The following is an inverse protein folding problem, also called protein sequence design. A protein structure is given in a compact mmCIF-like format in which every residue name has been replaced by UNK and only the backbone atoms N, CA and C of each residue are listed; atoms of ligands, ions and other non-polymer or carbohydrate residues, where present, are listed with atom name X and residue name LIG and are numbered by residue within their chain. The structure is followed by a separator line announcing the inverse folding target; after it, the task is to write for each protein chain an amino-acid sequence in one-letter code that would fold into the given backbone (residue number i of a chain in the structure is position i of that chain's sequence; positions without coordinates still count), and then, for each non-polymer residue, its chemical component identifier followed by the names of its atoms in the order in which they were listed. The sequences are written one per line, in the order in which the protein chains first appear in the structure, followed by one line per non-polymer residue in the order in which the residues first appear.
data_IF_759484736250
#
_entry.id   IF_759484736250
#
_cell.length_a   1.000
_cell.length_b   1.000
_cell.length_c   1.000
_cell.angle_alpha   90.00
_cell.angle_beta   90.00
_cell.angle_gamma   90.00
#
_symmetry.space_group_name_H-M   'P 1'
#
loop_
_entity.id
_entity.type
_entity.pdbx_description
1 polymer ?
#
# COMPACT_ATOMS: atom_id res chain seq x y z
N UNK A 1 4.43 -2.97 0.64
CA UNK A 1 3.51 -2.81 0.40
C UNK A 1 3.00 -4.07 -0.19
N UNK A 2 3.69 -5.12 -0.74
CA UNK A 2 3.57 -6.63 -1.08
C UNK A 2 2.56 -7.33 0.29
N UNK A 3 2.89 -7.20 1.40
CA UNK A 3 2.51 -7.55 2.62
C UNK A 3 0.86 -7.88 2.49
N UNK A 4 0.42 -6.79 1.94
CA UNK A 4 -1.31 -6.29 2.00
C UNK A 4 -1.50 -7.47 1.49
N UNK A 5 -0.81 -8.36 0.53
CA UNK A 5 -2.14 -9.73 0.15
C UNK A 5 -1.55 -10.98 0.71
N UNK A 6 -1.05 -10.66 1.85
CA UNK A 6 -0.89 -11.73 2.84
C UNK A 6 -2.02 -12.90 2.85
N UNK A 7 -3.44 -12.03 3.53
CA UNK A 7 -4.56 -12.95 3.61
C UNK A 7 -4.91 -13.88 2.63
N UNK A 8 -4.89 -15.51 2.72
CA UNK A 8 -5.42 -16.52 2.12
C UNK A 8 -5.94 -16.33 0.90
N UNK A 9 -7.45 -15.16 1.25
CA UNK A 9 -8.34 -15.05 0.62
C UNK A 9 -7.88 -14.29 -0.91
N UNK A 10 -8.45 -14.70 -2.17
CA UNK A 10 -8.10 -13.99 -3.25
C UNK A 10 -8.71 -12.70 -3.32
N UNK A 11 -7.72 -11.76 -3.22
CA UNK A 11 -8.39 -10.38 -4.11
C UNK A 11 -7.40 -9.05 -4.25
N UNK A 12 -8.10 -8.77 -5.04
CA UNK A 12 -7.72 -7.99 -5.66
C UNK A 12 -7.52 -6.40 -4.80
N UNK A 13 -6.54 -6.16 -4.07
CA UNK A 13 -6.29 -4.52 -3.35
C UNK A 13 -5.50 -3.65 -4.27
N UNK A 14 -6.69 -2.46 -4.07
CA UNK A 14 -6.37 -1.54 -5.42
C UNK A 14 -5.83 -0.23 -4.45
N UNK A 15 -4.40 0.21 -4.96
CA UNK A 15 -4.22 0.93 -4.20
C UNK A 15 -4.45 2.31 -4.66
N UNK A 16 -5.34 3.52 -4.71
CA UNK A 16 -5.45 4.93 -5.67
C UNK A 16 -4.52 5.88 -5.39
N UNK A 17 -4.39 5.76 -4.08
CA UNK A 17 -3.86 7.02 -3.43
C UNK A 17 -2.34 6.55 -2.72
N UNK A 18 -1.37 7.36 -2.54
CA UNK A 18 -0.02 7.10 -1.41
C UNK A 18 0.10 8.14 -0.85
N UNK A 19 1.20 8.75 0.14
CA UNK A 19 1.45 9.34 0.75
C UNK A 19 2.97 9.44 0.32
N UNK A 20 3.30 10.88 0.46
CA UNK A 20 4.66 11.30 -0.14
C UNK A 20 5.71 10.70 0.57
N UNK A 21 6.49 10.19 -0.49
CA UNK A 21 8.22 8.95 0.54
C UNK A 21 8.44 9.87 1.32
N UNK A 22 9.00 9.52 2.33
CA UNK A 22 9.69 10.41 3.21
C UNK A 22 11.24 10.17 2.32
N UNK A 23 12.10 11.84 3.00
CA UNK A 23 13.34 11.85 1.84
C UNK A 23 14.30 10.99 1.83
N UNK A 24 14.69 10.01 3.03
CA UNK A 24 15.31 8.97 3.34
C UNK A 24 14.79 7.77 2.42
N UNK A 25 13.96 7.58 2.06
CA UNK A 25 13.19 6.71 0.80
C UNK A 25 13.76 6.82 -0.72
N UNK A 26 13.60 8.14 -0.72
CA UNK A 26 13.92 8.84 -2.00
C UNK A 26 15.83 9.00 -2.13
N UNK A 27 16.46 9.23 -1.13
CA UNK A 27 17.99 8.95 -0.77
C UNK A 27 18.30 7.54 -1.83
N UNK A 28 17.43 6.38 -0.64
CA UNK A 28 17.81 5.00 -1.08
C UNK A 28 17.73 4.37 -2.58
N UNK A 29 16.65 5.11 -3.19
CA UNK A 29 16.50 5.02 -4.74
C UNK A 29 17.56 5.47 -5.45
N UNK A 30 17.98 6.44 -5.10
CA UNK A 30 18.75 7.46 -5.83
C UNK A 30 20.32 7.08 -6.00
N UNK A 31 20.41 6.43 -4.57
CA UNK A 31 21.33 5.82 -4.46
C UNK A 31 21.43 4.49 -5.19
N UNK A 32 21.06 3.71 -5.07
CA UNK A 32 20.84 2.50 -5.52
C UNK A 32 20.29 1.93 -6.68
N UNK A 33 20.12 3.25 -7.75
CA UNK A 33 19.50 3.29 -8.65
C UNK A 33 18.37 2.58 -8.57
N UNK A 34 17.39 2.48 -7.91
CA UNK A 34 16.51 1.40 -7.51
C UNK A 34 15.34 1.94 -8.61
N UNK A 35 14.24 0.86 -9.40
CA UNK A 35 12.80 1.44 -10.18
C UNK A 35 11.81 1.98 -8.69
N UNK A 36 10.69 2.28 -9.44
CA UNK A 36 9.91 2.57 -8.09
C UNK A 36 9.02 0.81 -7.85
N UNK A 37 9.21 0.07 -8.90
CA UNK A 37 8.68 -1.17 -8.10
C UNK A 37 9.45 -2.50 -7.33
N UNK A 38 10.89 -2.05 -7.75
CA UNK A 38 12.01 -2.33 -6.50
C UNK A 38 11.43 -1.75 -4.89
N UNK A 39 11.51 -0.61 -5.00
CA UNK A 39 11.12 0.30 -4.01
C UNK A 39 9.97 0.03 -3.02
N UNK A 40 8.75 0.49 -3.51
CA UNK A 40 7.78 -0.46 -3.22
C UNK A 40 7.40 -1.57 -2.85
N UNK A 41 8.09 -3.02 -3.47
CA UNK A 41 8.15 -4.26 -3.15
C UNK A 41 9.01 -4.28 -1.79
N UNK A 42 9.97 -3.33 -1.33
CA UNK A 42 10.61 -3.58 -0.65
C UNK A 42 10.53 -2.77 0.70
N UNK A 43 10.58 -1.72 0.41
CA UNK A 43 10.13 -0.59 1.35
C UNK A 43 8.56 -0.47 1.73
N UNK A 44 8.36 -0.30 2.86
CA UNK A 44 7.06 0.57 3.18
C UNK A 44 6.69 1.81 2.42
N UNK A 45 7.54 2.58 2.41
CA UNK A 45 7.55 3.97 1.55
C UNK A 45 6.87 5.09 2.17
N UNK A 46 6.87 4.76 3.67
CA UNK A 46 6.44 6.09 4.57
C UNK A 46 4.91 5.36 5.02
N UNK A 47 4.39 4.02 4.25
CA UNK A 47 3.29 3.79 4.89
C UNK A 47 3.22 2.36 5.36
N UNK A 48 2.97 2.96 7.05
CA UNK A 48 3.40 1.68 8.05
C UNK A 48 2.11 0.57 8.23
N UNK A 49 1.40 0.75 8.42
CA UNK A 49 -0.04 0.36 8.34
C UNK A 49 -1.09 0.22 7.27
N UNK A 50 -2.05 -0.66 7.11
CA UNK A 50 -3.16 -0.48 6.51
C UNK A 50 -3.88 -1.07 6.98
N UNK A 51 -5.03 -0.58 6.77
CA UNK A 51 -6.55 -0.91 7.47
C UNK A 51 -7.22 -0.70 6.45
N UNK A 52 -8.32 -2.20 6.99
CA UNK A 52 -9.73 -2.89 6.17
C UNK A 52 -10.47 -2.18 6.69
N UNK A 53 -11.65 -1.27 6.17
CA UNK A 53 -12.82 -1.29 7.22
C UNK A 53 -13.84 -1.81 6.16
N UNK A 54 -15.09 -1.52 6.57
CA UNK A 54 -16.43 -1.29 5.11
C UNK A 54 -16.20 0.21 5.26
N UNK A 55 -16.72 0.16 3.28
CA UNK A 55 -16.88 1.59 3.26
C UNK A 55 -17.95 2.61 3.91
N UNK A 56 -18.26 2.29 4.60
CA UNK A 56 -19.33 3.14 5.62
C UNK A 56 -18.36 3.74 7.08
N UNK A 57 -17.22 3.09 7.05
CA UNK A 57 -16.72 3.25 8.87
C UNK A 57 -15.49 4.03 8.17
N UNK A 58 -15.20 4.27 6.78
CA UNK A 58 -13.77 4.99 6.01
C UNK A 58 -13.84 6.42 6.81
N UNK A 59 -14.85 7.03 6.84
CA UNK A 59 -14.77 8.48 7.72
C UNK A 59 -14.44 8.56 9.01
N UNK A 60 -15.15 7.67 9.78
CA UNK A 60 -15.07 7.63 11.26
C UNK A 60 -13.72 7.28 11.53
N UNK A 61 -13.31 5.66 10.93
CA UNK A 61 -11.58 5.81 11.36
C UNK A 61 -10.72 6.97 10.44
N UNK A 62 -10.67 7.18 9.64
CA UNK A 62 -10.15 8.45 9.76
C UNK A 62 -10.33 9.85 10.80
N UNK A 63 -11.15 10.15 11.25
CA UNK A 63 -11.13 10.97 12.31
C UNK A 63 -10.80 10.03 13.34
N UNK A 64 -10.74 9.20 13.89
CA UNK A 64 -10.20 8.25 14.82
C UNK A 64 -8.68 8.20 15.00
N UNK A 65 -7.98 8.10 13.63
CA UNK A 65 -6.96 8.34 12.95
C UNK A 65 -6.43 10.06 13.45
N UNK A 66 -6.63 10.55 13.12
CA UNK A 66 -5.97 12.31 13.25
C UNK A 66 -6.66 12.27 14.64
N UNK A 67 -7.74 12.26 15.41
CA UNK A 67 -7.68 12.78 16.97
C UNK A 67 -6.58 11.75 17.29
N UNK A 68 -5.94 11.06 17.18
CA UNK A 68 -5.06 10.26 17.65
C UNK A 68 -3.08 10.68 17.27
N UNK A 69 -3.61 12.15 16.90
CA UNK A 69 -2.02 12.65 15.59
C UNK A 69 -1.84 11.84 14.92
N UNK A 70 -2.24 10.94 14.02
CA UNK A 70 -1.35 9.98 13.50
C UNK A 70 -1.92 10.59 11.93
N UNK A 71 -1.48 10.27 10.76
CA UNK A 71 -1.82 10.72 9.36
C UNK A 71 -2.61 9.27 8.96
N UNK A 72 -3.64 10.00 7.97
CA UNK A 72 -4.55 8.68 7.41
C UNK A 72 -5.21 9.22 6.31
N UNK A 73 -4.82 7.90 5.28
CA UNK A 73 -5.40 8.65 3.92
C UNK A 73 -6.40 7.37 3.54
N UNK A 74 -7.62 7.39 2.91
CA UNK A 74 -8.61 6.82 2.11
C UNK A 74 -7.67 6.04 0.73
N UNK A 75 -6.87 5.43 1.02
CA UNK A 75 -5.83 4.88 -0.16
C UNK A 75 -6.27 3.75 -1.12
N UNK A 76 -7.74 3.31 -1.16
CA UNK A 76 -8.23 2.54 -1.81
C UNK A 76 -9.42 1.89 -1.45
N UNK A 77 -9.23 0.59 -2.06
CA UNK A 77 -10.57 -0.52 -1.86
C UNK A 77 -9.72 -2.06 -2.54
N UNK A 78 -10.79 -2.63 -1.86
CA UNK A 78 -10.41 -4.25 -2.47
C UNK A 78 -11.64 -5.12 -2.99
N UNK A 79 -11.48 -5.37 -4.08
CA UNK A 79 -12.62 -5.72 -4.80
C UNK A 79 -12.12 -7.63 -5.30
N UNK A 80 -13.14 -8.21 -5.47
CA UNK A 80 -12.92 -9.54 -5.73
C UNK A 80 -12.29 -9.97 -7.06
N UNK A 81 -10.98 -10.93 -7.29
CA UNK A 81 -10.34 -11.26 -7.82
C UNK A 81 -9.10 -11.91 -8.08
N UNK A 82 -8.09 -11.78 -8.44
CA UNK A 82 -6.91 -12.87 -8.46
C UNK A 82 -6.18 -11.73 -7.52
N UNK A 83 -5.31 -12.66 -6.41
CA UNK A 83 -4.12 -11.94 -5.41
C UNK A 83 -3.73 -11.38 -6.28
N UNK A 84 -3.81 -10.10 -6.08
CA UNK A 84 -2.62 -8.81 -6.24
C UNK A 84 -2.64 -7.11 -6.07
N UNK A 85 -1.65 -6.36 -5.76
CA UNK A 85 -1.81 -5.35 -5.08
C UNK A 85 -1.39 -4.39 -6.85
N UNK A 86 -2.21 -3.47 -7.02
CA UNK A 86 -2.54 -2.53 -7.89
C UNK A 86 -1.75 -0.92 -7.26
N UNK A 87 -0.97 -0.41 -7.45
CA UNK A 87 -0.70 1.04 -7.27
C UNK A 87 -0.57 1.81 -8.27
N UNK A 88 -1.95 2.10 -8.32
CA UNK A 88 -2.02 3.20 -9.68
C UNK A 88 -1.57 4.29 -9.74
N UNK A 89 -1.04 5.17 -8.64
CA UNK A 89 -0.19 6.47 -8.88
C UNK A 89 1.00 5.92 -9.65
N UNK A 90 1.52 5.16 -9.57
CA UNK A 90 2.70 4.15 -9.93
C UNK A 90 2.83 3.72 -11.21
N UNK A 91 1.47 3.11 -11.35
CA UNK A 91 1.56 2.11 -12.53
C UNK A 91 1.85 0.45 -12.07
N UNK A 92 2.27 0.11 -10.57
CA UNK A 92 2.65 -0.61 -10.08
C UNK A 92 1.76 -2.16 -10.17
N UNK A 93 2.22 -3.01 -10.08
CA UNK A 93 0.92 -4.68 -10.01
C UNK A 93 2.06 -5.65 -9.30
N UNK A 94 1.27 -6.20 -8.08
CA UNK A 94 2.40 -7.16 -7.61
C UNK A 94 1.51 -7.88 -8.11
N UNK A 95 1.69 -9.20 -8.60
CA UNK A 95 0.90 -10.50 -8.55
C UNK A 95 1.22 -11.75 -7.42
N UNK A 96 0.41 -12.52 -7.18
CA UNK A 96 0.83 -13.27 -6.16
C UNK A 96 2.01 -14.76 -6.77
N UNK A 97 1.74 -14.96 -7.90
CA UNK A 97 2.53 -16.04 -8.53
C UNK A 97 3.79 -15.60 -8.74
N UNK A 98 4.35 -13.95 -8.54
CA UNK A 98 5.54 -13.55 -8.73
C UNK A 98 6.26 -13.16 -7.55
N UNK A 99 5.85 -13.39 -6.47
CA UNK A 99 6.14 -13.22 -4.87
C UNK A 99 5.86 -13.78 -3.68
N UNK A 100 7.36 -14.02 -3.26
CA UNK A 100 7.58 -15.17 -2.15
C UNK A 100 6.77 -14.54 -0.87
N UNK A 101 4.97 -14.59 -0.73
CA UNK A 101 5.03 -13.99 0.26
C UNK A 101 4.70 -14.77 1.90
N UNK A 102 5.74 -14.15 2.05
CA UNK A 102 5.59 -15.11 3.40
C UNK A 102 4.90 -14.15 5.07
#
# INVERSE_FOLDING_TARGET
MRKVMRPRKNFTYVIEKILAPQEVFLFIQEQANLSDTEMYGTYNMGMDYAIFVPQRDVKKTLSIIKKNKFVGLDAGYIEKGEKQVIIKPKNITFASDRLDLR
#
